data_IF_819986521334
#
_entry.id   IF_819986521334
#
_cell.length_a   1.000
_cell.length_b   1.000
_cell.length_c   1.000
_cell.angle_alpha   90.00
_cell.angle_beta   90.00
_cell.angle_gamma   90.00
#
_symmetry.space_group_name_H-M   'P 1'
#
loop_
_entity.id
_entity.type
_entity.pdbx_description
1 polymer ?
#
# COMPACT_ATOMS: atom_id res chain seq x y z
N UNK A 1 -8.74 7.85 11.28
CA UNK A 1 -7.34 6.52 12.58
C UNK A 1 -8.04 5.35 11.61
N UNK A 2 -6.59 5.04 10.80
CA UNK A 2 -6.39 4.20 9.86
C UNK A 2 -6.62 2.73 10.68
N UNK A 3 -7.06 1.69 9.81
CA UNK A 3 -7.17 0.24 10.38
C UNK A 3 -6.40 -0.53 9.19
N UNK A 4 -5.14 -0.69 9.65
CA UNK A 4 -3.85 -1.80 8.77
C UNK A 4 -3.71 -3.18 8.74
N UNK A 5 -4.44 -3.89 7.84
CA UNK A 5 -4.31 -5.55 8.03
C UNK A 5 -3.27 -6.25 7.12
N UNK A 6 -2.45 -6.83 7.69
CA UNK A 6 -1.45 -7.25 6.92
C UNK A 6 -1.57 -8.79 7.42
N UNK A 7 -2.07 -9.49 5.92
CA UNK A 7 -2.49 -10.95 6.06
C UNK A 7 -3.80 -11.18 6.98
N UNK A 8 -4.03 -11.53 7.88
CA UNK A 8 -4.93 -11.88 8.92
C UNK A 8 -4.85 -10.93 10.24
N UNK A 9 -4.13 -10.54 10.03
CA UNK A 9 -4.26 -9.92 11.58
C UNK A 9 -4.12 -8.09 11.22
N UNK A 10 -4.96 -7.36 12.20
CA UNK A 10 -5.12 -6.06 11.84
C UNK A 10 -4.94 -5.15 13.20
N UNK A 11 -4.77 -3.99 12.79
CA UNK A 11 -3.60 -2.89 13.66
C UNK A 11 -4.44 -1.91 13.48
N UNK A 12 -4.82 -1.23 14.82
CA UNK A 12 -5.61 0.33 14.28
C UNK A 12 -4.20 1.23 14.71
N UNK A 13 -4.28 2.48 13.88
CA UNK A 13 -2.98 3.23 14.02
C UNK A 13 -3.28 4.73 13.82
N UNK A 14 -2.98 5.19 14.28
CA UNK A 14 -3.28 7.31 14.37
C UNK A 14 -2.35 7.30 12.75
N UNK A 15 -1.16 6.56 12.26
CA UNK A 15 -0.18 6.30 11.54
C UNK A 15 -0.40 6.89 9.79
N UNK A 16 0.48 7.06 9.00
CA UNK A 16 0.10 7.92 7.85
C UNK A 16 1.33 7.10 7.01
N UNK A 17 2.36 6.78 7.94
CA UNK A 17 3.87 6.04 7.10
C UNK A 17 3.39 4.24 7.19
N UNK A 18 3.55 4.07 6.43
CA UNK A 18 3.02 2.40 6.12
C UNK A 18 5.22 1.92 5.49
N UNK A 19 5.36 1.41 6.42
CA UNK A 19 6.93 0.41 5.33
C UNK A 19 6.49 -1.54 5.89
N UNK A 20 6.74 -1.97 4.95
CA UNK A 20 6.63 -3.28 5.00
C UNK A 20 7.45 -4.07 3.98
N UNK A 21 8.65 -4.06 5.09
CA UNK A 21 9.42 -4.83 4.19
C UNK A 21 10.42 -5.99 4.82
N UNK A 22 11.05 -7.15 4.36
CA UNK A 22 11.65 -8.26 4.65
C UNK A 22 10.43 -9.04 5.33
N UNK A 23 9.31 -8.61 5.29
CA UNK A 23 8.34 -9.45 6.07
C UNK A 23 8.22 -8.48 7.67
N UNK A 24 8.64 -7.10 7.59
CA UNK A 24 8.31 -6.62 8.81
C UNK A 24 7.54 -5.63 8.55
N UNK A 25 5.97 -5.72 9.35
CA UNK A 25 5.43 -4.19 9.34
C UNK A 25 5.69 -3.35 10.08
N UNK A 26 6.66 -1.75 9.87
CA UNK A 26 6.01 -0.58 10.52
C UNK A 26 5.41 0.56 10.09
N UNK A 27 4.25 0.77 11.53
CA UNK A 27 3.85 1.93 11.11
C UNK A 27 4.52 2.86 12.29
N UNK A 28 4.90 4.30 11.70
CA UNK A 28 5.19 5.06 12.41
C UNK A 28 6.54 4.59 13.06
N UNK A 29 7.42 4.40 12.35
CA UNK A 29 8.28 3.88 13.26
C UNK A 29 8.50 2.41 14.34
N UNK A 30 7.01 2.03 14.63
CA UNK A 30 6.98 0.80 15.03
C UNK A 30 6.59 -0.11 14.74
N UNK A 31 7.55 -0.83 14.43
CA UNK A 31 7.41 -2.90 14.10
C UNK A 31 6.39 -3.11 14.48
N UNK A 32 5.23 -3.44 14.15
CA UNK A 32 4.21 -4.31 14.95
C UNK A 32 3.74 -5.56 14.14
N UNK A 33 4.53 -6.04 13.40
CA UNK A 33 4.86 -7.16 13.17
C UNK A 33 5.66 -8.33 12.09
N UNK A 34 5.78 -9.58 12.26
CA UNK A 34 6.93 -10.22 11.10
C UNK A 34 5.92 -10.64 10.61
N UNK A 35 6.03 -10.35 9.31
CA UNK A 35 5.12 -11.24 8.03
C UNK A 35 6.14 -11.85 7.09
N UNK A 36 5.29 -13.46 7.34
CA UNK A 36 6.25 -14.29 6.46
C UNK A 36 6.41 -14.23 5.11
N UNK A 37 7.11 -14.71 4.45
CA UNK A 37 8.11 -14.39 3.22
C UNK A 37 6.84 -14.34 1.84
N UNK A 38 5.99 -15.46 2.13
CA UNK A 38 5.11 -15.78 0.94
C UNK A 38 3.86 -14.98 1.18
N UNK A 39 3.47 -14.51 0.24
CA UNK A 39 2.00 -13.66 -0.03
C UNK A 39 1.81 -12.94 0.67
N UNK A 40 2.04 -11.95 1.08
CA UNK A 40 2.34 -10.45 1.76
C UNK A 40 1.02 -9.86 0.92
N UNK A 41 -0.16 -9.79 1.96
CA UNK A 41 -1.52 -8.72 1.04
C UNK A 41 -1.09 -7.81 2.24
N UNK A 42 -1.68 -6.65 1.79
CA UNK A 42 -1.86 -5.44 2.75
C UNK A 42 -3.22 -4.70 2.33
N UNK A 43 -4.11 -4.71 3.66
CA UNK A 43 -5.05 -3.51 3.21
C UNK A 43 -5.54 -2.68 3.99
N UNK A 44 -5.27 -1.32 4.01
CA UNK A 44 -5.34 0.23 4.38
C UNK A 44 -6.85 0.74 4.66
N UNK A 45 -7.59 0.72 5.54
CA UNK A 45 -8.52 1.34 5.56
C UNK A 45 -8.53 2.93 6.44
N UNK A 46 -8.45 4.36 5.04
CA UNK A 46 -7.88 5.34 4.95
C UNK A 46 -7.11 5.79 4.81
N UNK A 47 -6.52 7.21 4.88
CA UNK A 47 -5.16 7.90 4.02
C UNK A 47 -3.93 7.05 4.40
N UNK A 48 -3.16 7.49 3.67
CA UNK A 48 -1.41 6.40 3.98
C UNK A 48 -0.74 7.48 3.04
N UNK A 49 0.43 8.20 3.53
CA UNK A 49 1.37 9.04 2.83
C UNK A 49 2.29 8.17 2.23
N UNK A 50 2.77 7.00 2.31
CA UNK A 50 3.82 6.13 2.05
C UNK A 50 3.76 4.96 2.18
N UNK A 51 3.77 3.88 1.16
CA UNK A 51 3.94 2.69 1.07
C UNK A 51 5.36 2.33 0.23
N UNK A 52 5.68 0.95 0.79
CA UNK A 52 6.90 0.10 0.88
C UNK A 52 6.53 -1.33 0.77
N UNK A 53 6.18 -2.11 0.12
CA UNK A 53 5.93 -3.15 0.63
C UNK A 53 6.01 -4.82 -0.95
N UNK A 54 6.78 -5.75 -0.64
CA UNK A 54 7.11 -6.57 -1.11
C UNK A 54 6.14 -7.19 -1.93
N UNK A 55 4.68 -7.11 -1.19
CA UNK A 55 3.84 -8.13 -1.59
C UNK A 55 2.82 -7.09 -2.42
N UNK A 56 1.31 -7.38 -2.22
CA UNK A 56 0.20 -6.44 -2.92
C UNK A 56 -0.17 -5.66 -1.79
N UNK A 57 -0.66 -4.70 -2.39
CA UNK A 57 -1.36 -3.28 -1.65
C UNK A 57 -2.76 -3.04 -2.58
N UNK A 58 -3.71 -2.95 -1.20
CA UNK A 58 -4.89 -2.79 -1.03
C UNK A 58 -5.43 -1.30 -0.20
N UNK A 59 -5.35 -0.27 -0.77
CA UNK A 59 -5.89 1.25 -0.08
C UNK A 59 -7.51 1.44 -0.05
N UNK A 60 -8.30 1.71 1.17
CA UNK A 60 -9.28 2.17 1.38
C UNK A 60 -9.42 3.72 1.68
N UNK A 61 -8.83 4.42 1.30
CA UNK A 61 -9.08 5.93 1.11
C UNK A 61 -7.71 6.93 -0.46
N UNK A 62 -7.18 7.52 0.57
CA UNK A 62 -6.09 8.26 -0.44
C UNK A 62 -4.32 7.38 -0.12
N UNK A 63 -3.76 7.94 -1.05
CA UNK A 63 -1.86 7.66 -0.57
C UNK A 63 -1.17 8.69 -1.57
N UNK A 64 -0.60 8.82 -0.55
CA UNK A 64 1.06 9.54 -1.26
C UNK A 64 1.43 8.23 -2.11
N UNK A 65 2.86 8.22 -2.60
CA UNK A 65 3.52 7.29 -2.99
C UNK A 65 3.62 6.03 -2.52
N UNK A 66 3.31 5.02 -3.85
CA UNK A 66 3.56 3.67 -3.48
C UNK A 66 4.49 3.02 -4.20
N UNK A 67 5.00 1.94 -3.48
CA UNK A 67 5.93 1.08 -4.23
C UNK A 67 5.74 -0.48 -3.60
N UNK A 68 4.93 -1.36 -4.58
CA UNK A 68 4.59 -2.47 -4.12
C UNK A 68 5.31 -3.49 -5.33
N UNK A 69 5.75 -4.62 -4.70
CA UNK A 69 6.36 -5.74 -5.69
C UNK A 69 5.15 -6.82 -5.71
N UNK A 70 3.82 -6.25 -5.61
CA UNK A 70 2.46 -7.09 -6.09
C UNK A 70 2.15 -5.96 -7.08
N UNK A 71 0.64 -6.60 -7.08
CA UNK A 71 -0.54 -5.50 -7.37
C UNK A 71 -0.72 -4.14 -6.48
N UNK A 72 -1.34 -3.22 -6.96
CA UNK A 72 -1.44 -2.14 -6.26
C UNK A 72 -2.92 -1.52 -6.50
N UNK A 73 -4.15 -1.78 -5.30
CA UNK A 73 -4.99 -1.14 -5.88
C UNK A 73 -5.58 0.16 -4.47
N UNK A 74 -5.71 1.17 -4.90
CA UNK A 74 -6.37 2.24 -4.47
C UNK A 74 -7.71 3.02 -4.72
N UNK A 75 -8.47 2.97 -4.06
CA UNK A 75 -10.11 3.12 -4.09
C UNK A 75 -9.82 4.96 -4.14
N UNK A 76 -9.30 5.83 -3.88
CA UNK A 76 -8.97 7.00 -4.33
C UNK A 76 -7.68 7.43 -4.59
N UNK A 77 -7.19 9.22 -4.69
CA UNK A 77 -6.32 9.43 -5.21
C UNK A 77 -4.69 9.13 -5.07
N UNK A 78 -3.98 9.32 -5.73
CA UNK A 78 -2.73 9.20 -5.42
C UNK A 78 -1.89 10.64 -5.62
N UNK A 79 -1.61 11.12 -5.12
CA UNK A 79 -0.57 11.83 -4.83
C UNK A 79 0.65 11.69 -5.24
N UNK A 80 1.77 11.05 -5.27
CA UNK A 80 2.73 10.29 -5.74
C UNK A 80 2.91 9.76 -6.78
N UNK A 81 3.90 9.15 -6.84
CA UNK A 81 4.27 7.88 -7.86
C UNK A 81 3.59 6.44 -7.31
N UNK A 82 3.20 5.53 -8.23
CA UNK A 82 2.98 4.28 -8.29
C UNK A 82 4.17 3.92 -9.00
N UNK A 83 4.72 2.39 -8.11
CA UNK A 83 5.97 1.38 -8.56
C UNK A 83 5.17 0.05 -8.56
N UNK A 84 4.70 -0.13 -9.44
CA UNK A 84 4.15 -1.84 -9.01
C UNK A 84 4.68 -3.21 -9.69
N UNK A 85 4.76 -3.88 -9.18
CA UNK A 85 5.70 -5.29 -10.10
C UNK A 85 4.05 -5.99 -10.78
N UNK A 86 2.88 -5.66 -10.08
CA UNK A 86 1.30 -6.32 -11.19
C UNK A 86 1.14 -5.29 -11.59
N UNK A 87 -0.61 -5.21 -11.60
CA UNK A 87 -1.56 -4.45 -11.87
C UNK A 87 -1.76 -3.39 -11.21
N UNK A 88 -2.10 -1.98 -11.58
CA UNK A 88 -2.30 -0.79 -10.86
C UNK A 88 -3.77 -0.46 -11.11
N UNK A 89 -4.28 -0.10 -9.94
CA UNK A 89 -5.84 0.11 -10.13
C UNK A 89 -6.28 1.63 -9.48
N UNK A 90 -6.02 2.76 -9.98
CA UNK A 90 -6.02 3.66 -8.64
C UNK A 90 -7.47 4.50 -9.10
N UNK A 91 -7.33 6.03 -8.42
CA UNK A 91 -8.06 7.41 -8.92
C UNK A 91 -7.41 8.02 -9.43
N UNK A 92 -7.08 9.19 -9.55
CA UNK A 92 -6.13 10.10 -10.26
C UNK A 92 -4.95 9.79 -9.67
N UNK A 93 -3.57 9.90 -10.15
CA UNK A 93 -2.50 9.85 -10.15
C UNK A 93 -1.61 11.10 -10.35
N UNK A 94 -1.16 11.67 -9.43
CA UNK A 94 -0.25 13.63 -9.40
C UNK A 94 1.02 13.15 -9.75
N UNK A 95 1.98 11.73 -9.73
CA UNK A 95 3.04 11.65 -10.29
C UNK A 95 3.19 10.58 -11.79
N UNK A 96 3.68 9.47 -11.80
CA UNK A 96 4.02 8.86 -12.64
C UNK A 96 3.71 7.62 -12.26
N UNK A 97 2.92 6.44 -13.30
CA UNK A 97 2.50 5.22 -12.93
C UNK A 97 3.61 4.41 -13.45
N UNK A 98 4.05 3.14 -12.91
CA UNK A 98 5.09 2.57 -13.60
C UNK A 98 4.37 1.08 -12.75
N UNK A 99 4.19 -0.01 -13.80
CA UNK A 99 3.64 -1.35 -13.71
C UNK A 99 3.86 -2.35 -14.82
N UNK A 100 4.16 -3.29 -13.95
CA UNK A 100 4.21 -4.28 -14.93
C UNK A 100 2.87 -5.36 -15.65
N UNK A 101 2.09 -4.64 -14.68
CA UNK A 101 1.02 -5.47 -15.73
C UNK A 101 -0.20 -4.22 -16.20
N UNK A 102 -0.97 -4.54 -15.89
CA UNK A 102 -2.10 -3.25 -16.62
C UNK A 102 -2.46 -2.47 -16.00
N UNK A 103 -2.43 -1.06 -16.22
CA UNK A 103 -3.00 0.17 -15.26
C UNK A 103 -4.46 0.78 -15.67
N UNK A 104 -5.34 0.74 -14.46
CA UNK A 104 -6.65 1.17 -14.89
C UNK A 104 -6.81 2.42 -13.69
N UNK A 105 -6.56 3.58 -14.55
CA UNK A 105 -7.54 4.68 -13.60
C UNK A 105 -8.68 5.38 -13.17
N UNK A 106 -9.29 5.58 -12.59
CA UNK A 106 -11.04 5.60 -12.23
C UNK A 106 -11.36 6.88 -12.30
N UNK A 107 -12.11 7.71 -12.65
CA UNK A 107 -12.74 9.02 -12.57
C UNK A 107 -13.48 8.93 -11.24
#
# INVERSE_FOLDING_TARGET
MNRITINVKTITCSGSNVVINNGNAIVDDKTIQKCGSDNIKVVIEGDVNKIDCSGSVEVHGNSGSINCGGSCEVSGDVKGDVDAGGSVTCGNVSGDIDAGGSVRCRR
#
